data_IF_937050520663
#
_entry.id   IF_937050520663
#
_cell.length_a   1.000
_cell.length_b   1.000
_cell.length_c   1.000
_cell.angle_alpha   90.00
_cell.angle_beta   90.00
_cell.angle_gamma   90.00
#
_symmetry.space_group_name_H-M   'P 1'
#
loop_
_entity.id
_entity.type
_entity.pdbx_description
1 polymer ?
#
# COMPACT_ATOMS: atom_id res chain seq x y z
N UNK A 1 -12.05 14.32 -17.40
CA UNK A 1 -10.45 14.45 -17.05
C UNK A 1 -9.94 12.83 -17.50
N UNK A 2 -9.04 12.81 -18.24
CA UNK A 2 -8.84 11.87 -18.59
C UNK A 2 -7.20 11.86 -17.58
N UNK A 3 -7.23 10.22 -16.67
CA UNK A 3 -6.16 10.06 -15.77
C UNK A 3 -5.21 9.03 -16.75
N UNK A 4 -4.00 9.67 -17.47
CA UNK A 4 -2.97 9.71 -18.48
C UNK A 4 -1.95 8.42 -17.75
N UNK A 5 -2.51 7.15 -17.67
CA UNK A 5 -1.72 5.93 -17.71
C UNK A 5 -0.64 6.16 -18.60
N UNK A 6 0.69 6.19 -18.26
CA UNK A 6 1.91 6.22 -19.04
C UNK A 6 3.04 5.79 -18.18
N UNK A 7 3.28 4.61 -17.83
CA UNK A 7 5.16 4.28 -18.28
C UNK A 7 4.93 3.23 -17.80
N UNK A 8 4.12 2.06 -18.45
CA UNK A 8 5.05 0.28 -18.63
C UNK A 8 6.31 0.56 -19.07
N UNK A 9 7.23 0.54 -17.88
CA UNK A 9 8.61 -0.12 -18.50
C UNK A 9 9.22 -0.92 -19.93
N UNK A 10 9.30 -0.48 -20.82
CA UNK A 10 9.81 -1.24 -22.27
C UNK A 10 10.77 -2.15 -21.81
N UNK A 11 10.46 -3.40 -21.36
CA UNK A 11 11.43 -4.58 -21.58
C UNK A 11 11.30 -5.25 -23.08
N UNK A 12 12.75 -4.57 -24.05
CA UNK A 12 13.11 -5.04 -25.22
C UNK A 12 13.75 -6.15 -24.93
N UNK A 13 13.46 -6.94 -25.64
CA UNK A 13 14.28 -8.10 -26.00
C UNK A 13 15.77 -7.88 -26.80
N UNK A 14 16.68 -8.95 -26.14
CA UNK A 14 17.85 -9.53 -26.66
C UNK A 14 19.35 -8.70 -26.27
N UNK A 15 19.98 -9.45 -25.15
CA UNK A 15 21.40 -10.16 -25.24
C UNK A 15 21.44 -11.42 -24.97
N UNK A 16 21.58 -12.45 -25.71
CA UNK A 16 22.23 -13.84 -24.86
C UNK A 16 23.75 -13.60 -24.52
N UNK A 17 23.45 -14.03 -23.24
CA UNK A 17 24.88 -14.39 -22.83
C UNK A 17 24.53 -15.23 -21.37
N UNK A 18 25.07 -16.54 -21.42
CA UNK A 18 25.09 -17.49 -20.54
C UNK A 18 25.33 -17.16 -18.86
N UNK A 19 24.55 -17.95 -18.08
CA UNK A 19 24.76 -17.45 -16.74
C UNK A 19 25.23 -19.09 -16.11
N UNK A 20 26.57 -18.68 -15.83
CA UNK A 20 27.22 -19.58 -15.05
C UNK A 20 26.63 -20.35 -13.99
N UNK A 21 25.80 -21.34 -13.84
CA UNK A 21 25.57 -22.32 -12.61
C UNK A 21 25.81 -22.41 -11.10
N UNK A 22 25.82 -21.68 -10.87
CA UNK A 22 26.55 -21.86 -9.16
C UNK A 22 25.18 -22.77 -8.16
N UNK A 23 25.49 -23.64 -7.66
CA UNK A 23 24.15 -24.45 -7.27
C UNK A 23 24.05 -23.35 -5.56
N UNK A 24 22.93 -23.74 -5.39
CA UNK A 24 22.84 -23.50 -4.07
C UNK A 24 22.72 -24.75 -3.15
N UNK A 25 23.24 -24.67 -1.82
CA UNK A 25 23.45 -25.70 -0.55
C UNK A 25 21.91 -26.22 -0.50
N UNK A 26 21.86 -27.76 -0.36
CA UNK A 26 20.38 -28.10 -0.12
C UNK A 26 19.78 -27.29 1.14
N UNK A 27 18.08 -26.57 0.78
CA UNK A 27 17.68 -26.41 2.44
C UNK A 27 16.41 -27.97 2.48
N UNK A 28 16.89 -28.15 3.53
CA UNK A 28 15.68 -29.40 4.76
C UNK A 28 14.75 -28.67 4.81
N UNK A 29 14.00 -28.61 4.01
CA UNK A 29 12.46 -27.74 4.32
C UNK A 29 12.00 -29.30 5.18
N UNK A 30 10.78 -28.97 6.51
CA UNK A 30 10.52 -29.99 7.39
C UNK A 30 8.76 -30.68 6.32
N UNK A 31 8.98 -31.60 5.61
CA UNK A 31 7.75 -32.12 5.32
C UNK A 31 6.33 -31.72 6.22
N UNK A 32 5.12 -30.93 6.19
CA UNK A 32 4.12 -30.72 6.78
C UNK A 32 2.97 -32.16 6.04
N UNK A 33 2.78 -32.95 6.65
CA UNK A 33 1.91 -33.75 5.84
C UNK A 33 0.38 -32.68 6.39
N UNK A 34 -0.35 -32.52 5.32
CA UNK A 34 -1.74 -32.39 5.51
C UNK A 34 -2.73 -33.28 6.43
N UNK A 35 -2.92 -33.08 7.30
CA UNK A 35 -3.87 -34.42 8.25
C UNK A 35 -4.89 -33.34 8.34
N UNK A 36 -6.25 -33.67 8.13
CA UNK A 36 -7.38 -33.51 8.48
C UNK A 36 -8.01 -32.65 10.01
N UNK A 37 -8.98 -32.04 10.10
CA UNK A 37 -10.05 -30.97 10.75
C UNK A 37 -9.97 -31.68 12.48
N UNK A 38 -9.71 -30.16 13.19
CA UNK A 38 -10.88 -30.07 14.06
C UNK A 38 -11.51 -29.16 14.43
N UNK A 39 -12.73 -29.14 14.50
CA UNK A 39 -13.58 -27.57 15.00
C UNK A 39 -13.39 -27.96 16.41
N UNK A 40 -13.23 -26.61 16.90
CA UNK A 40 -13.46 -26.25 18.59
C UNK A 40 -13.07 -24.82 18.79
N UNK A 41 -14.31 -23.84 19.42
CA UNK A 41 -14.13 -22.97 19.82
C UNK A 41 -12.73 -22.40 20.51
N UNK A 42 -13.02 -21.01 20.37
CA UNK A 42 -12.55 -20.11 21.31
C UNK A 42 -10.71 -20.18 21.98
N UNK A 43 -10.55 -18.89 21.43
CA UNK A 43 -9.63 -17.93 22.68
C UNK A 43 -9.45 -16.59 21.27
N UNK A 44 -10.36 -15.73 22.10
CA UNK A 44 -10.23 -13.95 21.50
C UNK A 44 -8.88 -13.86 21.18
N UNK A 45 -7.91 -13.81 19.90
CA UNK A 45 -7.04 -13.10 19.55
C UNK A 45 -7.36 -11.55 19.40
N UNK A 46 -7.29 -10.99 20.07
CA UNK A 46 -7.07 -9.10 19.49
C UNK A 46 -6.41 -9.27 18.14
N UNK A 47 -7.29 -9.80 17.20
CA UNK A 47 -5.39 -9.61 15.98
C UNK A 47 -5.61 -7.63 16.25
N UNK A 48 -4.48 -7.47 16.20
CA UNK A 48 -3.85 -5.90 16.09
C UNK A 48 -4.13 -5.81 14.69
N UNK A 49 -4.96 -4.81 14.73
CA UNK A 49 -5.71 -4.75 13.26
C UNK A 49 -4.63 -3.24 12.50
N UNK A 50 -3.44 -3.87 13.21
CA UNK A 50 -2.56 -2.16 13.25
C UNK A 50 -1.10 -3.32 12.67
N UNK A 51 0.25 -3.24 12.14
CA UNK A 51 1.24 -3.66 12.11
C UNK A 51 2.19 -1.96 12.21
N UNK A 52 3.54 -2.00 12.89
CA UNK A 52 3.99 -0.84 13.06
C UNK A 52 5.55 -1.24 12.60
N UNK A 53 6.05 -1.13 11.23
CA UNK A 53 7.51 -0.93 11.17
C UNK A 53 8.23 0.35 11.16
N UNK A 54 9.54 0.31 11.94
CA UNK A 54 10.43 0.96 11.80
C UNK A 54 10.99 0.89 10.77
N UNK A 55 11.30 1.64 9.41
CA UNK A 55 11.96 1.45 8.08
C UNK A 55 13.47 2.38 8.36
N UNK A 56 14.11 1.79 8.07
CA UNK A 56 14.98 1.97 8.16
C UNK A 56 15.94 2.39 6.39
N UNK A 57 16.44 3.44 5.92
CA UNK A 57 16.67 3.67 4.58
C UNK A 57 17.85 4.82 4.61
N UNK A 58 18.35 4.97 3.16
CA UNK A 58 19.27 6.08 2.73
C UNK A 58 18.56 6.97 1.80
N UNK A 59 18.82 8.19 1.99
CA UNK A 59 18.36 9.47 1.71
C UNK A 59 18.76 9.22 -0.04
N UNK A 60 18.23 9.58 -1.20
CA UNK A 60 19.03 9.55 -2.49
C UNK A 60 19.26 8.40 -3.22
N UNK A 61 19.12 7.17 -2.45
CA UNK A 61 20.14 5.74 -3.17
C UNK A 61 18.72 5.53 -4.07
N UNK A 62 19.56 4.92 -5.52
CA UNK A 62 18.83 4.89 -6.36
C UNK A 62 17.89 3.53 -6.38
N UNK A 63 18.37 2.50 -5.62
CA UNK A 63 17.36 1.25 -5.13
C UNK A 63 16.23 1.58 -3.98
N UNK A 64 16.14 3.28 -3.65
CA UNK A 64 15.25 3.30 -2.57
C UNK A 64 14.26 4.31 -3.30
N UNK A 65 14.13 4.74 -4.41
CA UNK A 65 13.29 6.28 -5.15
C UNK A 65 12.03 5.63 -5.29
N UNK A 66 11.41 4.37 -4.59
CA UNK A 66 10.29 4.20 -4.27
C UNK A 66 9.50 3.57 -3.11
N UNK A 67 8.50 3.76 -2.61
CA UNK A 67 7.82 3.22 -1.75
C UNK A 67 7.35 1.64 -1.87
N UNK A 68 7.40 1.48 -2.76
CA UNK A 68 6.86 0.23 -3.47
C UNK A 68 8.20 -0.43 -3.83
N UNK A 69 9.20 -0.53 -4.73
CA UNK A 69 10.43 -1.19 -4.56
C UNK A 69 11.49 -1.33 -3.40
N UNK A 70 11.12 -0.28 -2.35
CA UNK A 70 11.90 -0.53 -1.36
C UNK A 70 11.08 -1.89 -0.61
N UNK A 71 9.65 -1.96 -0.13
CA UNK A 71 8.90 -2.90 0.39
C UNK A 71 8.65 -3.96 -0.97
N UNK A 72 8.50 -4.15 -1.48
CA UNK A 72 7.81 -5.19 -2.53
C UNK A 72 8.82 -6.71 -2.04
N UNK A 73 10.22 -6.84 -2.06
CA UNK A 73 10.60 -7.64 -2.21
C UNK A 73 10.63 -8.00 -0.20
N UNK A 74 10.73 -7.54 0.93
CA UNK A 74 10.34 -7.85 2.15
C UNK A 74 9.40 -8.24 2.83
N UNK A 75 8.30 -7.78 1.85
CA UNK A 75 6.64 -8.52 2.07
C UNK A 75 5.94 -9.63 0.80
N UNK A 76 7.34 -9.73 -0.36
CA UNK A 76 6.77 -10.77 -1.38
C UNK A 76 6.04 -10.17 -2.03
N UNK A 77 5.79 -9.28 -2.31
CA UNK A 77 4.78 -8.53 -3.10
C UNK A 77 4.87 -8.59 -4.62
N UNK A 78 6.75 -8.98 -4.81
CA UNK A 78 6.76 -9.14 -6.28
C UNK A 78 6.42 -9.61 -7.41
N UNK A 79 5.07 -10.80 -6.65
CA UNK A 79 4.32 -11.47 -7.36
C UNK A 79 2.96 -11.16 -8.02
N UNK A 80 2.80 -9.88 -7.75
CA UNK A 80 2.00 -8.96 -6.92
C UNK A 80 1.94 -7.80 -8.27
N UNK A 81 2.14 -7.58 -9.52
CA UNK A 81 2.34 -7.09 -10.33
C UNK A 81 1.55 -5.74 -10.51
N UNK A 82 0.76 -5.51 -11.53
CA UNK A 82 -0.13 -4.14 -11.54
C UNK A 82 -1.39 -4.15 -10.62
N UNK A 83 -1.74 -5.11 -9.46
CA UNK A 83 -2.80 -5.85 -8.71
C UNK A 83 -2.28 -5.04 -7.66
N UNK A 84 -1.50 -4.64 -7.42
CA UNK A 84 -0.57 -3.86 -5.80
C UNK A 84 -1.65 -2.73 -5.40
N UNK A 85 -1.83 -1.86 -6.74
CA UNK A 85 -2.54 -0.71 -6.42
C UNK A 85 -4.29 -1.05 -6.10
N UNK A 86 -4.84 -2.79 -6.74
CA UNK A 86 -5.68 -2.68 -5.70
C UNK A 86 -5.98 -3.25 -4.58
N UNK A 87 -5.19 -3.60 -3.82
CA UNK A 87 -5.07 -4.16 -2.89
C UNK A 87 -4.69 -3.62 -1.53
N UNK A 88 -3.47 -2.80 -2.10
CA UNK A 88 -2.89 -1.80 -0.98
C UNK A 88 -3.11 -0.38 -1.37
N UNK A 89 -3.63 0.43 -0.62
CA UNK A 89 -4.03 2.17 -0.36
C UNK A 89 -2.58 2.72 0.39
N UNK A 90 -1.19 3.23 -0.27
CA UNK A 90 -0.67 3.99 0.59
C UNK A 90 -0.80 5.37 0.85
N UNK A 91 -0.75 5.91 2.02
CA UNK A 91 -0.63 7.13 2.53
C UNK A 91 -0.07 7.64 3.48
N UNK A 92 0.28 9.42 2.56
CA UNK A 92 1.69 10.06 3.95
C UNK A 92 1.02 10.95 4.98
N UNK A 93 1.25 10.58 6.32
CA UNK A 93 1.41 11.91 7.04
C UNK A 93 2.29 12.55 7.39
N UNK A 94 2.71 13.51 7.65
CA UNK A 94 3.57 14.54 9.18
C UNK A 94 4.24 13.44 10.23
N UNK A 95 5.64 12.99 10.57
CA UNK A 95 5.17 12.61 11.72
C UNK A 95 5.14 13.65 13.01
N UNK A 96 4.23 13.13 13.89
CA UNK A 96 3.85 13.53 15.32
C UNK A 96 2.10 13.94 14.42
N UNK A 97 1.56 13.69 13.57
CA UNK A 97 -0.12 13.78 13.09
C UNK A 97 -0.70 12.99 14.63
N UNK A 98 -1.35 12.94 15.52
CA UNK A 98 -2.17 12.49 16.08
C UNK A 98 -3.12 11.56 16.18
N UNK A 99 -2.42 10.52 15.63
CA UNK A 99 -3.96 9.46 15.31
C UNK A 99 -4.00 9.27 13.93
N UNK A 100 -4.81 8.04 13.62
CA UNK A 100 -4.99 7.58 12.09
C UNK A 100 -6.65 8.55 12.17
N UNK A 101 -6.63 9.21 10.51
CA UNK A 101 -7.56 9.54 10.37
C UNK A 101 -8.97 9.05 9.59
N UNK A 102 -9.56 9.56 9.73
CA UNK A 102 -10.99 8.51 9.40
C UNK A 102 -10.89 8.33 7.80
N UNK A 103 -11.58 6.95 7.45
CA UNK A 103 -11.22 6.14 5.98
C UNK A 103 -11.71 7.28 4.97
N UNK A 104 -12.78 8.51 5.48
CA UNK A 104 -13.47 9.00 3.88
C UNK A 104 -12.13 10.23 4.05
N UNK A 105 -10.82 10.59 4.65
CA UNK A 105 -9.76 11.76 4.66
C UNK A 105 -8.62 10.66 3.98
N UNK A 106 -8.50 9.49 3.63
CA UNK A 106 -7.39 8.73 2.79
C UNK A 106 -7.42 9.33 1.89
N UNK A 107 -8.12 9.18 1.15
CA UNK A 107 -8.03 9.83 -0.63
C UNK A 107 -7.21 11.30 -0.92
N UNK A 108 -7.34 12.19 0.15
CA UNK A 108 -6.37 13.31 0.32
C UNK A 108 -5.94 13.27 0.84
N UNK A 109 -4.67 12.25 1.45
CA UNK A 109 -3.42 12.02 2.41
C UNK A 109 -2.35 10.56 1.30
N UNK A 110 -3.06 10.31 0.22
CA UNK A 110 -2.87 9.41 -1.02
C UNK A 110 -1.27 9.82 -1.57
N UNK A 111 -0.44 8.78 -1.62
CA UNK A 111 0.86 8.97 -1.95
C UNK A 111 1.05 8.71 -3.10
N UNK A 112 1.58 8.83 -4.61
CA UNK A 112 1.54 8.14 -5.15
C UNK A 112 3.05 6.81 -4.65
N UNK A 113 2.99 6.09 -5.31
CA UNK A 113 4.17 4.57 -5.00
C UNK A 113 4.75 5.11 -5.11
N UNK A 114 5.97 5.62 -6.49
CA UNK A 114 7.05 6.09 -7.20
C UNK A 114 7.41 7.14 -6.13
N UNK A 115 6.83 8.02 -4.83
CA UNK A 115 7.23 9.31 -4.49
C UNK A 115 8.64 8.42 -3.50
N UNK A 116 9.19 9.25 -3.28
CA UNK A 116 10.93 8.80 -2.65
C UNK A 116 10.14 9.08 -0.68
N UNK A 117 10.87 8.09 -0.32
CA UNK A 117 10.54 7.41 0.94
C UNK A 117 11.48 8.73 2.11
N UNK A 118 10.56 9.93 2.88
CA UNK A 118 10.91 10.92 3.48
C UNK A 118 11.39 10.69 5.13
N UNK A 119 12.26 10.94 6.43
CA UNK A 119 12.27 11.13 7.34
C UNK A 119 11.01 11.94 8.21
N UNK A 120 10.24 12.97 7.51
CA UNK A 120 9.59 13.67 7.95
C UNK A 120 7.77 13.41 8.01
N UNK A 121 7.71 12.01 7.01
CA UNK A 121 6.48 11.41 7.24
C UNK A 121 6.55 9.94 7.77
N UNK A 122 5.37 10.12 8.77
CA UNK A 122 5.05 8.34 8.29
C UNK A 122 4.28 7.87 7.66
N UNK A 123 4.10 6.80 6.98
CA UNK A 123 3.68 5.96 6.22
C UNK A 123 2.29 5.02 6.37
N UNK A 124 1.26 4.95 5.91
CA UNK A 124 0.26 3.84 6.04
C UNK A 124 -0.53 2.95 5.33
N UNK A 125 -0.12 1.91 5.15
CA UNK A 125 -0.79 1.16 4.21
C UNK A 125 -1.85 0.52 4.65
N UNK A 126 -3.08 1.01 4.06
CA UNK A 126 -4.15 -0.25 3.75
C UNK A 126 -4.64 -1.03 3.10
N UNK A 127 -4.59 -2.03 3.61
CA UNK A 127 -4.21 -3.35 3.04
C UNK A 127 -5.95 -4.39 2.87
N UNK A 128 -6.30 -4.20 1.83
CA UNK A 128 -7.33 -5.09 1.55
C UNK A 128 -7.96 -7.08 2.09
N UNK A 129 -6.56 -7.23 1.04
CA UNK A 129 -6.31 -8.50 0.91
C UNK A 129 -5.73 -9.23 2.38
N UNK A 130 -6.44 -10.35 3.43
CA UNK A 130 -6.11 -10.40 4.42
C UNK A 130 -4.54 -11.20 4.31
N UNK A 131 -4.49 -12.27 3.24
CA UNK A 131 -3.09 -13.05 2.67
C UNK A 131 -2.46 -12.32 2.74
N UNK A 132 -2.22 -11.17 1.99
CA UNK A 132 -0.95 -9.99 2.22
C UNK A 132 -0.99 -9.18 3.32
N UNK A 133 -1.63 -9.16 4.07
CA UNK A 133 -1.95 -8.58 5.79
C UNK A 133 -1.22 -9.15 6.93
N UNK A 134 -1.44 -10.75 6.53
CA UNK A 134 -0.91 -12.19 7.22
C UNK A 134 0.42 -12.08 7.12
N UNK A 135 0.73 -12.19 5.62
CA UNK A 135 2.21 -11.75 4.43
C UNK A 135 3.18 -10.85 5.46
N UNK A 136 2.57 -9.57 5.97
CA UNK A 136 3.51 -8.50 6.09
C UNK A 136 3.56 -8.96 7.69
N UNK A 137 2.37 -8.88 8.33
CA UNK A 137 2.27 -9.61 10.02
C UNK A 137 3.62 -11.08 10.17
N UNK A 138 3.96 -11.46 9.39
CA UNK A 138 4.74 -12.73 9.79
C UNK A 138 6.12 -12.02 9.32
N UNK A 139 6.15 -10.96 8.28
CA UNK A 139 7.71 -10.33 8.11
C UNK A 139 7.68 -9.37 9.12
N UNK A 140 7.05 -8.66 9.76
CA UNK A 140 7.08 -8.06 11.28
C UNK A 140 7.36 -8.67 12.61
N UNK A 141 7.22 -10.16 12.50
CA UNK A 141 7.36 -11.02 13.65
C UNK A 141 8.81 -11.23 13.62
N UNK A 142 9.38 -11.64 12.35
CA UNK A 142 10.46 -12.29 12.03
C UNK A 142 11.38 -10.86 11.99
N UNK A 143 11.51 -9.54 12.08
CA UNK A 143 12.16 -8.48 11.69
C UNK A 143 12.40 -8.14 12.82
N UNK A 144 11.11 -8.14 14.11
CA UNK A 144 10.80 -7.47 15.31
C UNK A 144 10.73 -5.55 14.92
N UNK A 145 9.80 -5.85 14.27
CA UNK A 145 9.15 -4.64 13.42
C UNK A 145 10.12 -3.78 12.82
N UNK A 146 11.33 -4.45 12.47
CA UNK A 146 12.83 -3.31 12.14
C UNK A 146 12.94 -3.81 10.67
N UNK A 147 12.19 -2.68 9.69
CA UNK A 147 12.75 -3.55 8.13
C UNK A 147 13.65 -2.33 7.59
N UNK A 148 15.47 -3.09 7.60
CA UNK A 148 16.39 -2.38 7.17
C UNK A 148 16.41 -2.41 5.73
N UNK A 149 16.21 -1.14 4.71
CA UNK A 149 16.44 -1.35 3.58
C UNK A 149 17.87 -0.55 2.92
N UNK A 150 18.26 -0.39 3.83
CA UNK A 150 19.83 0.11 3.70
C UNK A 150 20.72 -1.43 3.56
N UNK A 151 21.95 -0.57 2.02
CA UNK A 151 22.48 -2.07 1.97
C UNK A 151 23.77 -2.10 2.99
N UNK A 152 24.53 -3.59 3.25
CA UNK A 152 25.06 -3.33 4.18
C UNK A 152 26.42 -2.43 3.61
N UNK A 153 27.25 -2.15 4.96
CA UNK A 153 28.30 -1.34 4.78
C UNK A 153 27.65 0.28 4.99
N UNK A 154 26.91 1.14 4.51
CA UNK A 154 26.77 1.97 4.91
C UNK A 154 26.54 2.23 6.34
N UNK A 155 27.74 3.91 6.72
CA UNK A 155 27.83 3.71 7.47
C UNK A 155 26.12 4.82 8.31
N UNK A 156 26.13 4.57 9.75
CA UNK A 156 24.92 4.90 10.60
C UNK A 156 24.41 6.33 9.94
N UNK A 157 25.72 7.57 10.02
CA UNK A 157 25.07 8.88 9.66
C UNK A 157 24.43 9.23 8.38
N UNK A 158 24.48 8.35 7.37
CA UNK A 158 23.56 8.05 6.37
C UNK A 158 22.46 7.33 6.17
N UNK A 159 22.19 7.13 7.25
CA UNK A 159 20.92 6.72 7.64
C UNK A 159 19.76 7.00 7.97
N UNK A 160 18.08 7.00 7.41
CA UNK A 160 17.52 8.01 8.40
C UNK A 160 16.62 6.93 8.46
N UNK A 161 15.17 6.81 9.30
CA UNK A 161 14.62 6.39 10.08
C UNK A 161 13.55 7.00 9.75
N UNK A 162 12.13 6.22 9.06
CA UNK A 162 10.68 6.60 9.32
C UNK A 162 10.04 5.27 10.19
N UNK A 163 8.35 5.60 9.97
CA UNK A 163 7.77 4.62 10.44
C UNK A 163 6.38 4.52 9.51
N UNK A 164 6.56 2.81 9.33
CA UNK A 164 5.80 2.65 8.43
C UNK A 164 4.38 1.81 9.19
N UNK A 165 2.90 2.13 9.07
CA UNK A 165 2.03 1.58 9.43
C UNK A 165 1.11 0.63 8.96
N UNK A 166 0.71 -0.49 8.78
CA UNK A 166 0.04 -1.20 8.37
C UNK A 166 -1.42 -2.23 8.66
N UNK A 167 -2.20 -1.31 7.94
CA UNK A 167 -3.56 -1.58 8.83
C UNK A 167 -4.46 -2.37 7.54
N UNK A 168 -5.45 -3.55 8.21
CA UNK A 168 -6.39 -4.00 7.32
C UNK A 168 -7.31 -3.24 7.50
N UNK A 169 -7.70 -3.53 6.28
CA UNK A 169 -9.37 -3.03 6.21
C UNK A 169 -10.32 -4.22 6.15
N UNK A 170 -11.50 -3.95 7.06
CA UNK A 170 -12.18 -4.90 7.45
C UNK A 170 -13.21 -4.37 5.96
N UNK A 171 -13.50 -5.88 5.66
CA UNK A 171 -14.44 -5.60 4.39
C UNK A 171 -15.68 -4.99 4.36
N UNK A 172 -16.34 -5.45 5.43
CA UNK A 172 -17.55 -4.57 6.26
C UNK A 172 -17.50 -2.96 5.95
N UNK A 173 -16.01 -2.74 6.78
CA UNK A 173 -16.07 -0.81 6.72
C UNK A 173 -15.68 -0.60 4.97
N UNK A 174 -15.22 -1.46 4.00
CA UNK A 174 -15.02 -0.64 2.86
C UNK A 174 -16.50 -0.57 2.06
N UNK A 175 -17.01 -1.52 2.53
CA UNK A 175 -18.70 -1.78 2.27
C UNK A 175 -19.48 -1.06 2.60
N UNK A 176 -19.40 -0.42 4.06
CA UNK A 176 -20.53 0.43 4.87
C UNK A 176 -19.61 1.72 3.61
N UNK A 177 -18.46 2.24 3.17
CA UNK A 177 -17.53 3.66 2.90
C UNK A 177 -18.16 3.68 1.42
N UNK A 178 -18.45 2.44 0.82
CA UNK A 178 -18.75 1.99 -0.60
C UNK A 178 -20.02 2.51 -0.98
N UNK A 179 -21.22 2.09 -0.05
CA UNK A 179 -22.17 2.36 0.33
C UNK A 179 -22.94 4.05 0.79
N UNK A 180 -22.15 4.81 1.45
CA UNK A 180 -22.58 5.91 1.61
C UNK A 180 -21.72 7.18 0.76
N UNK A 181 -20.73 6.79 -0.01
CA UNK A 181 -20.28 7.14 -1.60
C UNK A 181 -20.92 7.31 -2.64
N UNK A 182 -21.99 5.97 -2.79
CA UNK A 182 -22.62 5.57 -3.84
C UNK A 182 -23.68 6.91 -3.58
N UNK A 183 -24.71 6.76 -2.17
CA UNK A 183 -25.99 7.72 -2.12
C UNK A 183 -25.22 9.24 -2.36
N UNK A 184 -24.33 9.45 -2.04
CA UNK A 184 -23.42 11.01 -2.00
C UNK A 184 -23.13 11.37 -3.19
N UNK A 185 -23.07 10.68 -4.30
CA UNK A 185 -22.85 10.97 -5.93
C UNK A 185 -23.68 11.12 -6.35
N UNK A 186 -24.82 9.84 -6.37
CA UNK A 186 -26.48 10.43 -6.40
C UNK A 186 -26.61 11.87 -6.04
N UNK A 187 -26.60 12.45 -4.81
CA UNK A 187 -26.93 13.50 -4.35
C UNK A 187 -26.41 14.99 -5.32
N UNK A 188 -25.06 14.18 -5.66
CA UNK A 188 -24.10 15.61 -6.31
C UNK A 188 -24.32 15.47 -7.33
N UNK A 189 -24.80 14.55 -8.12
CA UNK A 189 -25.09 14.36 -9.57
C UNK A 189 -26.64 14.81 -9.62
N UNK A 190 -27.21 14.91 -8.94
CA UNK A 190 -29.08 15.27 -8.84
C UNK A 190 -28.78 17.23 -8.66
N UNK A 191 -27.87 17.63 -7.80
CA UNK A 191 -27.81 19.50 -7.81
C UNK A 191 -26.75 19.84 -8.53
N UNK A 192 -26.16 18.81 -9.33
CA UNK A 192 -25.37 19.65 -10.58
C UNK A 192 -26.12 19.51 -11.79
N UNK A 193 -27.04 18.64 -11.77
CA UNK A 193 -27.95 18.73 -13.04
C UNK A 193 -29.35 19.93 -12.67
N UNK A 194 -29.29 20.19 -11.31
CA UNK A 194 -30.58 21.18 -11.45
C UNK A 194 -29.31 23.06 -11.20
N UNK A 195 -28.68 22.57 -10.96
CA UNK A 195 -27.47 23.72 -11.22
C UNK A 195 -27.61 24.37 -12.74
N UNK A 196 -27.29 23.03 -13.55
CA UNK A 196 -26.96 23.35 -15.05
C UNK A 196 -28.61 23.49 -15.61
N UNK A 197 -29.49 23.17 -15.29
CA UNK A 197 -30.69 23.76 -15.51
C UNK A 197 -31.09 25.28 -15.20
N UNK A 198 -30.55 25.80 -14.12
CA UNK A 198 -30.99 27.02 -13.56
C UNK A 198 -30.21 27.48 -13.91
N UNK A 199 -28.41 27.67 -14.50
CA UNK A 199 -27.82 28.43 -15.32
C UNK A 199 -28.23 28.28 -16.99
N UNK A 200 -29.06 27.42 -17.62
CA UNK A 200 -29.39 27.55 -18.41
C UNK A 200 -30.86 28.72 -18.81
N UNK A 201 -31.52 28.47 -17.65
CA UNK A 201 -32.32 29.11 -17.81
C UNK A 201 -32.06 30.97 -17.26
N UNK A 202 -31.42 30.92 -16.33
CA UNK A 202 -30.50 32.18 -16.31
C UNK A 202 -30.08 32.91 -17.87
N UNK A 203 -28.94 32.32 -18.91
CA UNK A 203 -29.14 32.09 -20.04
C UNK A 203 -29.77 32.66 -20.82
N UNK A 204 -31.06 31.63 -20.89
CA UNK A 204 -32.08 32.01 -21.66
C UNK A 204 -32.78 33.23 -21.50
N UNK A 205 -32.73 33.62 -19.95
CA UNK A 205 -33.43 35.03 -19.63
C UNK A 205 -32.59 36.19 -20.02
N UNK A 206 -30.97 36.18 -20.19
CA UNK A 206 -29.90 37.09 -20.70
C UNK A 206 -29.85 37.19 -22.11
N UNK A 207 -30.07 36.37 -22.88
CA UNK A 207 -30.58 35.93 -24.79
C UNK A 207 -28.45 35.67 -24.64
N UNK A 208 -27.55 35.00 -24.29
CA UNK A 208 -26.94 34.40 -24.15
C UNK A 208 -26.96 33.00 -24.42
#
# INVERSE_FOLDING_TARGET
MAVQSRRCLDKGQAALHRPVVLHPPPVHLPKWSIGAFCSGFALGVAFASEIRFTLEFQPGAPFQQSIINSIMAPFNLDQLDCSINEIIYPTAWPIGFGGDPDLIDLPTHWVPWDDDIVSTSQYHFYVADLEVYESMAAVATATDNHLSMVPAGVPFDFRMETILIVHQLPLMQLMELAAQSADRIITLERRLGDAEAAIAQIRFHLGI
#
